data_IF_923279584271
#
_entry.id   IF_923279584271
#
_cell.length_a   1.000
_cell.length_b   1.000
_cell.length_c   1.000
_cell.angle_alpha   90.00
_cell.angle_beta   90.00
_cell.angle_gamma   90.00
#
_symmetry.space_group_name_H-M   'P 1'
#
loop_
_entity.id
_entity.type
_entity.pdbx_description
1 polymer ?
#
# COMPACT_ATOMS: atom_id res chain seq x y z
N UNK A 1 -52.29 -4.56 31.51
CA UNK A 1 -51.50 -4.06 30.53
C UNK A 1 -50.04 -4.91 31.64
N UNK A 2 -49.90 -5.55 30.45
CA UNK A 2 -48.64 -6.68 30.94
C UNK A 2 -47.53 -5.16 30.62
N UNK A 3 -46.50 -5.33 31.86
CA UNK A 3 -45.32 -4.66 31.39
C UNK A 3 -44.10 -5.70 30.88
N UNK A 4 -43.23 -5.25 29.93
CA UNK A 4 -42.36 -5.86 29.66
C UNK A 4 -40.44 -5.58 30.54
N UNK A 5 -40.42 -6.61 31.28
CA UNK A 5 -39.17 -6.48 31.84
C UNK A 5 -38.20 -6.34 31.20
N UNK A 6 -37.05 -4.73 31.13
CA UNK A 6 -35.93 -5.01 30.36
C UNK A 6 -34.95 -6.18 31.24
N UNK A 7 -34.50 -7.03 30.07
CA UNK A 7 -33.02 -7.82 30.85
C UNK A 7 -32.02 -6.86 31.58
N UNK A 8 -32.08 -6.93 32.69
CA UNK A 8 -30.36 -6.74 33.24
C UNK A 8 -29.53 -6.81 32.98
N UNK A 9 -28.68 -6.28 31.85
CA UNK A 9 -27.40 -6.48 31.38
C UNK A 9 -26.49 -6.59 32.57
N UNK A 10 -25.65 -7.77 32.74
CA UNK A 10 -24.63 -8.34 33.33
C UNK A 10 -23.26 -6.96 33.75
N UNK A 11 -22.96 -7.32 34.74
CA UNK A 11 -21.90 -5.78 34.71
C UNK A 11 -21.15 -6.28 34.32
N UNK A 12 -20.10 -5.76 33.39
CA UNK A 12 -18.98 -5.95 32.66
C UNK A 12 -17.69 -5.91 33.65
N UNK A 13 -17.02 -6.95 33.78
CA UNK A 13 -15.23 -7.26 34.74
C UNK A 13 -14.77 -6.97 33.68
N UNK A 14 -13.21 -6.95 34.21
CA UNK A 14 -12.24 -6.07 33.57
C UNK A 14 -11.68 -8.11 32.56
N UNK A 15 -12.31 -8.80 32.64
CA UNK A 15 -12.13 -9.83 32.33
C UNK A 15 -12.61 -9.83 30.64
N UNK A 16 -13.65 -9.46 30.81
CA UNK A 16 -14.83 -8.69 29.57
C UNK A 16 -14.04 -7.83 28.62
N UNK A 17 -13.40 -6.95 29.17
CA UNK A 17 -12.62 -5.77 28.37
C UNK A 17 -11.32 -6.68 27.73
N UNK A 18 -10.86 -7.03 28.81
CA UNK A 18 -9.36 -8.16 28.41
C UNK A 18 -9.49 -8.79 27.20
N UNK A 19 -11.36 -9.07 26.96
CA UNK A 19 -11.06 -10.49 25.87
C UNK A 19 -11.70 -9.73 25.12
N UNK A 20 -12.35 -8.09 24.92
CA UNK A 20 -12.90 -7.65 24.15
C UNK A 20 -11.81 -7.47 23.17
N UNK A 21 -10.88 -6.41 23.92
CA UNK A 21 -9.28 -6.22 23.60
C UNK A 21 -8.61 -7.03 22.81
N UNK A 22 -8.96 -7.84 22.94
CA UNK A 22 -7.68 -9.08 21.88
C UNK A 22 -8.95 -8.98 20.41
N UNK A 23 -10.08 -8.47 20.57
CA UNK A 23 -10.55 -8.49 19.06
C UNK A 23 -10.42 -6.63 18.12
N UNK A 24 -9.57 -5.84 19.12
CA UNK A 24 -9.60 -4.51 18.77
C UNK A 24 -8.88 -4.33 17.33
N UNK A 25 -8.58 -3.89 16.47
CA UNK A 25 -7.81 -3.96 15.16
C UNK A 25 -6.57 -3.96 15.19
N UNK A 26 -6.05 -2.98 16.14
CA UNK A 26 -4.45 -2.83 16.81
C UNK A 26 -3.94 -4.59 16.95
N UNK A 27 -4.70 -5.44 17.25
CA UNK A 27 -4.36 -6.63 17.70
C UNK A 27 -4.76 -7.39 17.00
N UNK A 28 -6.11 -7.32 16.06
CA UNK A 28 -6.98 -8.68 15.07
C UNK A 28 -6.02 -8.16 13.46
N UNK A 29 -5.63 -6.83 13.25
CA UNK A 29 -4.90 -7.13 11.78
C UNK A 29 -3.46 -7.35 11.65
N UNK A 30 -2.57 -7.56 12.66
CA UNK A 30 -1.62 -7.88 11.67
C UNK A 30 -1.69 -9.55 11.70
N UNK A 31 -2.71 -10.11 12.05
CA UNK A 31 -2.88 -11.56 11.92
C UNK A 31 -3.81 -11.45 10.50
N UNK A 32 -4.48 -10.53 9.91
CA UNK A 32 -5.13 -10.89 8.60
C UNK A 32 -4.04 -10.96 7.50
N UNK A 33 -3.99 -12.08 7.14
CA UNK A 33 -3.33 -12.49 5.84
C UNK A 33 -4.22 -11.81 4.29
N UNK A 34 -3.42 -11.61 3.42
CA UNK A 34 -3.78 -10.71 2.06
C UNK A 34 -4.41 -9.67 2.32
N UNK A 35 -4.18 -8.74 3.23
CA UNK A 35 -5.07 -7.66 3.12
C UNK A 35 -4.41 -6.85 2.12
N UNK A 36 -5.36 -5.79 1.57
CA UNK A 36 -5.41 -5.39 0.12
C UNK A 36 -5.30 -3.59 0.78
N UNK A 37 -3.90 -2.82 0.00
CA UNK A 37 -4.56 -1.19 0.09
C UNK A 37 -5.22 -0.70 -1.30
N UNK A 38 -6.21 0.23 -0.62
CA UNK A 38 -6.93 1.10 -1.64
C UNK A 38 -6.14 0.91 -3.19
N UNK A 39 -6.81 0.88 -4.00
CA UNK A 39 -6.26 0.80 -5.84
C UNK A 39 -5.56 2.20 -5.69
N UNK A 40 -4.52 1.96 -6.81
CA UNK A 40 -4.31 3.55 -6.95
C UNK A 40 -4.32 3.51 -8.32
N UNK A 41 -5.20 3.93 -8.90
CA UNK A 41 -5.95 4.27 -10.23
C UNK A 41 -4.08 5.02 -11.45
N UNK A 42 -4.44 4.72 -12.70
CA UNK A 42 -3.48 4.91 -13.91
C UNK A 42 -4.55 5.31 -15.07
N UNK A 43 -3.88 5.97 -16.28
CA UNK A 43 -4.55 6.02 -17.28
C UNK A 43 -4.79 4.74 -18.16
N UNK A 44 -6.62 4.93 -18.34
CA UNK A 44 -6.99 3.60 -19.31
C UNK A 44 -7.60 2.94 -18.45
N UNK A 45 -8.22 2.92 -17.50
CA UNK A 45 -8.58 2.60 -16.38
C UNK A 45 -7.80 1.46 -15.72
N UNK A 46 -6.26 1.06 -15.61
CA UNK A 46 -5.34 0.51 -15.41
C UNK A 46 -5.31 0.74 -13.71
N UNK A 47 -5.15 0.04 -12.84
CA UNK A 47 -4.37 0.31 -11.15
C UNK A 47 -3.97 -0.94 -10.76
N UNK A 48 -3.25 0.04 -10.02
CA UNK A 48 -2.22 -1.50 -8.83
C UNK A 48 -2.56 -0.95 -7.66
N UNK A 49 -2.15 -2.32 -7.09
CA UNK A 49 -2.82 -2.28 -5.34
C UNK A 49 -1.37 -3.59 -4.74
N UNK A 50 -1.17 -3.00 -3.57
CA UNK A 50 -0.45 -4.08 -2.62
C UNK A 50 -1.19 -4.65 -1.82
N UNK A 51 -0.40 -6.06 -2.01
CA UNK A 51 -1.18 -7.17 -1.09
C UNK A 51 -0.24 -7.80 -0.10
N UNK A 52 -0.44 -7.62 1.34
CA UNK A 52 0.54 -7.87 2.25
C UNK A 52 0.32 -8.94 2.82
N UNK A 53 1.52 -9.91 2.34
CA UNK A 53 1.23 -11.44 2.81
C UNK A 53 2.32 -11.99 3.54
N UNK A 54 2.20 -13.06 4.23
CA UNK A 54 3.07 -13.72 5.81
C UNK A 54 4.50 -13.53 5.25
N UNK A 55 4.74 -13.41 3.54
CA UNK A 55 6.15 -13.29 3.39
C UNK A 55 6.53 -11.90 3.17
N UNK A 56 5.78 -11.10 2.94
CA UNK A 56 6.01 -9.69 2.69
C UNK A 56 5.25 -9.11 2.00
N UNK A 57 5.43 -7.47 0.70
CA UNK A 57 4.77 -7.14 0.35
C UNK A 57 4.77 -8.11 -1.58
N UNK A 58 3.55 -7.95 -1.88
CA UNK A 58 3.21 -7.81 -3.49
C UNK A 58 2.67 -6.82 -3.82
N UNK A 59 3.50 -6.08 -5.30
CA UNK A 59 2.59 -5.06 -6.09
C UNK A 59 1.79 -5.76 -7.17
N UNK A 60 0.62 -5.81 -7.07
CA UNK A 60 -0.21 -6.07 -8.57
C UNK A 60 -0.70 -5.20 -9.13
N UNK A 61 0.00 -5.03 -10.67
CA UNK A 61 -1.03 -4.31 -11.62
C UNK A 61 -2.37 -5.07 -12.06
N UNK A 62 -3.00 -4.28 -12.74
CA UNK A 62 -4.60 -4.72 -12.98
C UNK A 62 -4.42 -4.27 -14.52
N UNK A 63 -5.03 -5.03 -15.82
CA UNK A 63 -5.35 -4.10 -16.86
C UNK A 63 -6.77 -5.05 -16.81
N UNK A 64 -7.89 -4.30 -16.91
CA UNK A 64 -9.22 -4.54 -16.99
C UNK A 64 -9.47 -4.42 -18.85
N UNK A 65 -9.13 -4.04 -19.63
CA UNK A 65 -9.07 -4.39 -20.97
C UNK A 65 -8.67 -5.17 -21.68
N UNK A 66 -7.31 -5.64 -21.24
CA UNK A 66 -6.30 -7.09 -21.53
C UNK A 66 -6.98 -7.90 -20.51
N UNK A 67 -7.54 -7.91 -19.75
CA UNK A 67 -8.06 -8.77 -18.18
C UNK A 67 -7.11 -9.68 -17.84
N UNK A 68 -5.83 -8.96 -17.80
CA UNK A 68 -4.78 -9.36 -16.78
C UNK A 68 -4.95 -8.73 -14.99
N UNK A 69 -4.07 -9.72 -14.78
CA UNK A 69 -3.30 -9.30 -13.38
C UNK A 69 -1.64 -9.69 -13.26
N UNK A 70 -1.00 -8.90 -13.26
CA UNK A 70 0.21 -8.99 -13.42
C UNK A 70 0.88 -8.64 -12.01
N UNK A 71 2.47 -8.71 -11.83
CA UNK A 71 3.41 -8.07 -10.62
C UNK A 71 3.61 -6.50 -11.39
N UNK A 72 3.32 -5.74 -10.63
CA UNK A 72 3.52 -4.31 -11.40
C UNK A 72 4.88 -4.09 -11.95
N UNK A 73 6.07 -4.78 -11.31
CA UNK A 73 7.96 -4.91 -11.44
C UNK A 73 8.18 -6.29 -10.76
N UNK A 74 8.92 -6.42 -11.65
CA UNK A 74 9.99 -7.88 -10.77
C UNK A 74 10.26 -7.61 -9.75
N UNK A 75 9.92 -7.73 -8.24
CA UNK A 75 10.63 -7.58 -7.04
C UNK A 75 11.80 -8.01 -6.13
N UNK A 76 12.29 -9.09 -7.07
CA UNK A 76 13.91 -9.21 -7.17
C UNK A 76 15.07 -8.52 -7.73
N UNK A 77 14.75 -8.02 -9.17
CA UNK A 77 15.32 -7.00 -9.85
C UNK A 77 15.39 -6.14 -9.32
N UNK A 78 14.27 -4.99 -8.71
CA UNK A 78 13.93 -4.29 -7.81
C UNK A 78 14.99 -4.07 -6.70
N UNK A 79 14.94 -4.90 -5.79
CA UNK A 79 15.76 -5.09 -4.66
C UNK A 79 17.21 -5.10 -4.60
N UNK A 80 17.67 -5.75 -5.81
CA UNK A 80 18.80 -5.96 -6.18
C UNK A 80 19.43 -4.62 -6.95
N UNK A 81 18.40 -4.01 -7.99
CA UNK A 81 19.18 -2.57 -8.14
C UNK A 81 19.22 -1.69 -6.84
N UNK A 82 17.95 -1.56 -6.15
CA UNK A 82 18.20 -0.34 -5.15
C UNK A 82 19.32 -0.70 -3.85
N UNK A 83 19.54 -2.34 -3.46
CA UNK A 83 20.64 -2.33 -2.63
C UNK A 83 22.28 -2.21 -3.21
N UNK A 84 22.17 -1.96 -4.70
CA UNK A 84 23.30 -1.88 -5.64
C UNK A 84 23.62 -0.09 -5.22
N UNK A 85 22.26 0.48 -5.48
CA UNK A 85 22.57 2.28 -5.52
C UNK A 85 21.99 2.88 -4.18
N UNK A 86 21.72 1.99 -2.61
CA UNK A 86 21.93 2.34 -1.77
C UNK A 86 23.21 1.78 -0.97
N UNK A 87 23.89 0.65 -1.15
CA UNK A 87 24.90 0.09 -0.44
C UNK A 87 24.38 -0.75 1.18
N UNK A 88 22.86 -0.53 0.92
CA UNK A 88 22.49 -1.42 1.95
C UNK A 88 21.47 -2.91 1.02
N UNK A 89 21.40 -3.69 2.03
CA UNK A 89 20.36 -5.20 1.26
C UNK A 89 19.06 -5.20 1.33
N UNK A 90 18.32 -5.34 0.52
CA UNK A 90 16.80 -5.73 0.74
C UNK A 90 16.52 -6.83 0.41
N UNK A 91 15.10 -7.78 0.63
CA UNK A 91 14.80 -8.93 -0.05
C UNK A 91 13.66 -8.20 -0.98
N UNK A 92 13.38 -9.29 -2.07
CA UNK A 92 12.45 -8.82 -2.78
C UNK A 92 10.72 -8.80 -2.04
N UNK A 93 10.66 -9.35 -1.11
CA UNK A 93 9.43 -9.22 -0.42
C UNK A 93 9.25 -8.34 0.37
N UNK A 94 10.30 -7.09 1.19
CA UNK A 94 9.97 -6.90 2.23
C UNK A 94 11.27 -5.14 1.66
N UNK A 95 10.55 -4.80 0.74
CA UNK A 95 11.20 -3.32 -0.14
C UNK A 95 10.43 -2.36 0.48
N UNK A 96 11.52 -1.07 0.85
CA UNK A 96 11.61 0.01 1.65
C UNK A 96 10.38 0.91 1.70
N UNK A 97 9.38 0.15 0.71
CA UNK A 97 8.09 1.19 0.45
C UNK A 97 6.67 0.35 0.64
N UNK A 98 5.81 1.30 0.89
CA UNK A 98 4.70 0.81 0.82
C UNK A 98 3.77 1.28 -0.93
N UNK A 99 3.95 2.71 -1.12
CA UNK A 99 3.20 3.28 -2.48
C UNK A 99 4.57 3.02 -3.32
N UNK A 100 3.78 3.69 -5.24
CA UNK A 100 4.87 3.98 -5.69
C UNK A 100 4.06 4.71 -6.32
N UNK A 101 4.72 5.16 -7.43
CA UNK A 101 4.11 6.04 -9.04
C UNK A 101 4.70 5.65 -10.59
N UNK A 102 3.42 5.10 -10.83
CA UNK A 102 4.33 4.90 -12.43
C UNK A 102 4.47 6.01 -13.39
N UNK A 103 5.06 6.42 -13.84
CA UNK A 103 5.38 7.33 -15.20
C UNK A 103 4.15 7.40 -16.15
N UNK A 104 3.84 8.39 -16.63
CA UNK A 104 3.08 8.96 -17.80
C UNK A 104 2.87 7.74 -18.93
N UNK A 105 4.08 7.15 -19.11
CA UNK A 105 4.25 5.81 -20.43
C UNK A 105 3.98 4.54 -19.56
N UNK A 106 4.28 4.37 -18.33
CA UNK A 106 4.02 3.23 -17.90
C UNK A 106 5.07 2.88 -17.61
N UNK A 107 6.50 3.33 -17.84
CA UNK A 107 8.00 2.34 -18.16
C UNK A 107 8.60 2.51 -16.72
N UNK A 108 8.43 3.47 -15.99
CA UNK A 108 9.22 4.05 -15.04
C UNK A 108 8.47 3.99 -13.94
N UNK A 109 9.11 3.54 -12.36
CA UNK A 109 8.33 3.40 -11.21
C UNK A 109 9.18 4.28 -10.66
N UNK A 110 8.37 5.23 -9.20
CA UNK A 110 8.99 6.51 -8.99
C UNK A 110 8.31 5.80 -7.30
N UNK A 111 9.85 5.68 -6.53
CA UNK A 111 9.18 5.72 -5.29
C UNK A 111 10.13 5.93 -4.15
N UNK A 112 9.54 6.71 -3.00
CA UNK A 112 10.86 6.88 -1.91
C UNK A 112 11.40 5.95 -1.23
N UNK A 113 12.11 6.01 -0.64
CA UNK A 113 13.04 4.71 0.39
C UNK A 113 14.27 5.67 0.75
N UNK A 114 14.25 5.62 2.13
CA UNK A 114 15.99 6.21 2.81
C UNK A 114 15.94 7.46 2.94
N UNK A 115 15.07 8.00 2.85
CA UNK A 115 14.75 9.45 2.81
C UNK A 115 15.15 10.10 1.16
N UNK A 116 15.29 9.03 0.21
CA UNK A 116 15.62 9.61 -1.54
C UNK A 116 14.06 9.26 -1.92
N UNK A 117 14.07 10.13 -3.19
CA UNK A 117 12.98 9.34 -3.91
C UNK A 117 13.95 8.91 -5.25
N UNK A 118 13.38 7.79 -5.83
CA UNK A 118 13.81 6.34 -6.38
C UNK A 118 13.19 6.52 -7.96
N UNK A 119 13.84 6.22 -9.06
CA UNK A 119 13.61 6.08 -10.11
C UNK A 119 14.47 4.61 -10.54
N UNK A 120 13.08 3.63 -11.37
CA UNK A 120 13.44 2.84 -11.52
C UNK A 120 12.64 1.97 -12.70
N UNK A 121 13.51 1.60 -14.29
CA UNK A 121 12.68 1.31 -15.18
C UNK A 121 12.12 -0.11 -15.01
N UNK A 122 10.85 -0.09 -14.90
CA UNK A 122 10.79 -1.42 -15.29
C UNK A 122 10.70 -2.41 -16.23
N UNK A 123 10.10 -2.10 -17.18
CA UNK A 123 10.72 -2.74 -18.92
C UNK A 123 11.93 -2.85 -18.56
N UNK A 124 12.98 -2.38 -18.66
CA UNK A 124 13.97 -2.73 -18.96
C UNK A 124 15.24 -3.08 -18.42
N UNK A 125 14.61 -2.74 -17.13
CA UNK A 125 15.92 -3.33 -15.75
C UNK A 125 17.25 -2.58 -15.83
N UNK A 126 17.27 -0.98 -16.38
CA UNK A 126 17.82 -0.28 -16.18
C UNK A 126 18.38 0.51 -14.68
N UNK A 127 19.35 1.17 -14.69
CA UNK A 127 19.81 0.96 -13.18
C UNK A 127 18.84 1.93 -12.65
N UNK A 128 19.29 1.88 -11.17
CA UNK A 128 18.22 2.97 -10.02
C UNK A 128 19.00 4.09 -10.28
N UNK A 129 18.30 5.33 -10.53
CA UNK A 129 18.73 6.78 -10.36
C UNK A 129 17.96 7.63 -9.32
N UNK A 130 19.06 8.03 -8.75
CA UNK A 130 18.25 8.97 -7.65
C UNK A 130 17.93 9.99 -8.13
N UNK A 131 16.74 10.09 -7.98
CA UNK A 131 16.07 11.85 -8.72
C UNK A 131 16.41 12.17 -7.41
N UNK A 132 16.60 13.57 -7.50
CA UNK A 132 16.91 15.11 -6.76
C UNK A 132 15.78 15.68 -6.83
N UNK A 133 14.75 15.26 -5.98
CA UNK A 133 13.94 16.36 -5.36
C UNK A 133 12.29 16.42 -6.52
N UNK A 134 11.17 15.76 -5.47
CA UNK A 134 9.98 16.56 -5.73
C UNK A 134 9.03 16.61 -4.44
N UNK A 135 9.63 17.54 -3.79
CA UNK A 135 8.78 17.77 -2.41
C UNK A 135 8.40 19.15 -3.19
N UNK A 136 6.94 18.33 -3.96
CA UNK A 136 6.03 19.33 -4.40
C UNK A 136 4.57 18.56 -4.14
N UNK A 137 3.22 19.12 -3.97
CA UNK A 137 2.22 18.20 -4.19
C UNK A 137 1.32 17.48 -2.92
N UNK A 138 1.85 18.21 -1.72
CA UNK A 138 0.64 18.21 -0.75
C UNK A 138 -0.52 19.15 -0.40
N UNK A 139 -0.34 20.14 -1.11
CA UNK A 139 -1.60 20.94 -1.14
C UNK A 139 -1.99 20.79 -2.56
N UNK A 140 -3.19 19.95 -2.69
CA UNK A 140 -4.47 20.15 -3.00
C UNK A 140 -5.55 20.31 -1.71
N UNK A 141 -5.63 21.79 -1.37
CA UNK A 141 -6.72 22.15 -1.06
C UNK A 141 -8.01 22.00 -1.60
N UNK A 142 -8.59 20.92 -0.55
CA UNK A 142 -10.24 21.11 -1.31
C UNK A 142 -10.61 22.20 -2.15
N UNK A 143 -10.65 22.49 -3.32
CA UNK A 143 -11.36 23.68 -3.68
C UNK A 143 -12.75 23.95 -3.47
N UNK A 144 -13.06 25.04 -2.91
CA UNK A 144 -14.32 25.14 -2.90
C UNK A 144 -14.91 25.45 -4.04
N UNK A 145 -16.49 24.99 -4.04
CA UNK A 145 -17.25 24.29 -5.05
C UNK A 145 -18.04 25.71 -4.53
N UNK A 146 -17.76 26.84 -5.87
CA UNK A 146 -19.29 27.71 -5.91
C UNK A 146 -20.17 27.35 -7.16
N UNK A 147 -20.95 27.81 -7.02
CA UNK A 147 -22.35 27.27 -7.47
C UNK A 147 -22.12 27.06 -8.79
N UNK A 148 -23.38 26.42 -9.71
CA UNK A 148 -24.46 26.71 -10.40
C UNK A 148 -25.70 26.06 -9.99
#
# INVERSE_FOLDING_TARGET
MTAVSAQQLPALTAQDYARAERFMGYNALPLVDRSTSPPTWLAGDRFWYRVLTPQGSEFVLVDPVRKTKTAAFDPAKLAAALGTASGKRYEAARLPFRTFTFSSDGKQVRFAAEDKNWLYEAASGHPMKVVQGYSEMSSRKPGANTGL
#
